data_IF_860179171180
#
_entry.id   IF_860179171180
#
_cell.length_a   1.000
_cell.length_b   1.000
_cell.length_c   1.000
_cell.angle_alpha   90.00
_cell.angle_beta   90.00
_cell.angle_gamma   90.00
#
_symmetry.space_group_name_H-M   'P 1'
#
loop_
_entity.id
_entity.type
_entity.pdbx_description
1 polymer ?
#
# COMPACT_ATOMS: atom_id res chain seq x y z
N UNK A 1 -9.43 -4.50 3.62
CA UNK A 1 -9.90 -3.58 4.43
C UNK A 1 -8.74 -2.52 3.90
N UNK A 2 -7.41 -2.85 4.10
CA UNK A 2 -6.19 -1.93 3.80
C UNK A 2 -6.13 -1.17 2.60
N UNK A 3 -6.72 -2.17 1.42
CA UNK A 3 -6.60 -2.04 0.14
C UNK A 3 -7.78 -1.06 -0.39
N UNK A 4 -8.21 -0.30 0.21
CA UNK A 4 -9.33 0.58 -0.12
C UNK A 4 -9.19 1.76 0.70
N UNK A 5 -8.39 2.01 1.58
CA UNK A 5 -8.30 2.91 2.56
C UNK A 5 -9.50 3.43 3.74
N UNK A 6 -9.99 2.41 3.92
CA UNK A 6 -11.03 2.72 4.69
C UNK A 6 -11.47 1.82 5.74
N UNK A 7 -10.09 1.55 6.47
CA UNK A 7 -10.04 1.41 8.10
C UNK A 7 -9.95 2.16 9.08
N UNK A 8 -10.77 2.18 10.10
CA UNK A 8 -10.49 2.65 11.25
C UNK A 8 -9.84 1.95 12.12
N UNK A 9 -9.21 3.04 13.05
CA UNK A 9 -8.78 1.94 14.40
C UNK A 9 -9.41 1.21 14.94
N UNK A 10 -10.98 1.96 15.23
CA UNK A 10 -12.04 1.20 16.12
C UNK A 10 -12.05 -0.13 15.28
N UNK A 11 -12.31 -0.63 14.13
CA UNK A 11 -12.53 -1.24 13.19
C UNK A 11 -11.45 -2.79 13.52
N UNK A 12 -9.84 -2.31 14.39
CA UNK A 12 -9.38 -3.22 14.35
C UNK A 12 -9.29 -4.13 16.01
N UNK A 13 -10.19 -3.32 16.91
CA UNK A 13 -10.97 -3.86 18.05
C UNK A 13 -11.96 -4.78 17.84
N UNK A 14 -12.57 -4.24 17.03
CA UNK A 14 -14.28 -4.40 16.80
C UNK A 14 -14.17 -5.88 16.03
N UNK A 15 -13.17 -6.21 15.40
CA UNK A 15 -12.93 -7.10 14.83
C UNK A 15 -12.27 -8.23 15.23
N UNK A 16 -11.32 -8.01 16.52
CA UNK A 16 -10.88 -8.54 17.87
C UNK A 16 -11.77 -9.31 18.60
N UNK A 17 -13.05 -7.97 18.84
CA UNK A 17 -14.06 -8.46 19.77
C UNK A 17 -15.20 -9.17 19.13
N UNK A 18 -15.47 -8.96 17.77
CA UNK A 18 -16.19 -10.02 16.90
C UNK A 18 -15.40 -11.17 16.91
N UNK A 19 -14.69 -11.91 16.47
CA UNK A 19 -13.61 -12.67 16.36
C UNK A 19 -13.85 -13.90 17.98
N UNK A 20 -13.69 -13.08 19.21
CA UNK A 20 -14.30 -13.49 19.95
C UNK A 20 -15.52 -13.74 20.34
N UNK A 21 -16.34 -12.86 20.02
CA UNK A 21 -17.73 -13.61 20.49
C UNK A 21 -18.05 -14.66 19.43
N UNK A 22 -17.60 -14.74 17.98
CA UNK A 22 -17.81 -15.99 17.36
C UNK A 22 -17.32 -17.38 18.20
N UNK A 23 -16.21 -17.47 18.45
CA UNK A 23 -15.15 -18.61 19.47
C UNK A 23 -16.21 -18.50 20.39
N UNK A 24 -17.02 -17.86 21.24
CA UNK A 24 -16.99 -17.87 22.31
C UNK A 24 -18.89 -18.47 22.05
N UNK A 25 -19.21 -17.90 21.18
CA UNK A 25 -20.99 -18.30 20.97
C UNK A 25 -21.25 -19.69 20.30
N UNK A 26 -20.45 -20.12 19.54
CA UNK A 26 -20.32 -20.97 18.39
C UNK A 26 -20.66 -22.30 19.17
N UNK A 27 -21.45 -23.25 18.80
CA UNK A 27 -21.69 -24.64 19.27
C UNK A 27 -21.00 -25.59 18.70
N UNK A 28 -20.72 -25.36 17.50
CA UNK A 28 -19.51 -26.43 17.13
C UNK A 28 -18.07 -26.42 16.81
N UNK A 29 -17.11 -27.24 17.12
CA UNK A 29 -15.94 -27.27 17.12
C UNK A 29 -15.19 -26.18 15.58
N UNK A 30 -15.64 -25.93 14.23
CA UNK A 30 -15.77 -25.60 13.63
C UNK A 30 -15.76 -23.62 13.36
N UNK A 31 -16.96 -23.82 13.85
CA UNK A 31 -16.90 -22.08 14.36
C UNK A 31 -16.53 -21.80 15.54
N UNK A 32 -15.98 -22.16 16.86
CA UNK A 32 -15.10 -22.00 17.40
C UNK A 32 -13.76 -21.59 16.82
N UNK A 33 -13.04 -22.46 15.97
CA UNK A 33 -12.33 -22.55 15.74
C UNK A 33 -12.17 -21.06 14.15
N UNK A 34 -13.08 -20.80 13.26
CA UNK A 34 -13.08 -20.14 12.03
C UNK A 34 -12.47 -18.91 12.70
N UNK A 35 -12.28 -17.87 13.51
CA UNK A 35 -11.92 -16.74 13.94
C UNK A 35 -10.30 -17.28 14.56
N UNK A 36 -9.52 -18.10 14.14
CA UNK A 36 -8.42 -18.19 14.71
C UNK A 36 -7.17 -17.69 14.07
N UNK A 37 -7.52 -17.82 12.71
CA UNK A 37 -6.64 -17.19 11.33
C UNK A 37 -6.49 -15.50 11.86
N UNK A 38 -7.92 -14.93 12.29
CA UNK A 38 -7.84 -13.46 11.71
C UNK A 38 -7.05 -12.92 13.51
N UNK A 39 -7.60 -14.15 14.80
CA UNK A 39 -6.95 -13.63 16.14
C UNK A 39 -5.28 -14.11 16.03
N UNK A 40 -4.91 -14.86 15.26
CA UNK A 40 -3.29 -14.94 15.19
C UNK A 40 -2.74 -13.74 14.60
N UNK A 41 -3.45 -13.38 12.90
CA UNK A 41 -2.56 -12.65 12.10
C UNK A 41 -2.98 -11.16 13.17
N UNK A 42 -3.73 -10.76 14.19
CA UNK A 42 -3.68 -9.20 14.76
C UNK A 42 -2.48 -9.77 15.74
N UNK A 43 -2.68 -10.94 16.58
CA UNK A 43 -1.83 -11.22 17.66
C UNK A 43 -0.18 -11.02 17.33
N UNK A 44 0.40 -11.82 15.97
CA UNK A 44 1.72 -11.32 15.27
C UNK A 44 2.04 -10.29 14.72
N UNK A 45 0.97 -9.48 13.87
CA UNK A 45 1.42 -8.23 13.11
C UNK A 45 0.58 -7.48 13.67
N UNK A 46 0.17 -6.90 14.68
CA UNK A 46 -0.76 -5.96 14.67
C UNK A 46 0.03 -4.72 14.48
N UNK A 47 1.44 -4.63 14.49
CA UNK A 47 1.88 -3.25 13.96
C UNK A 47 1.82 -2.80 12.38
N UNK A 48 1.86 -4.22 11.71
CA UNK A 48 1.68 -3.70 10.26
C UNK A 48 -0.20 -3.57 10.18
N UNK A 49 -0.88 -3.94 10.64
CA UNK A 49 -2.06 -3.33 10.59
C UNK A 49 -2.48 -1.98 11.10
N UNK A 50 -1.78 -1.76 12.70
CA UNK A 50 -2.03 -0.33 13.04
C UNK A 50 -0.72 0.85 11.75
N UNK A 51 0.00 0.32 11.04
CA UNK A 51 -0.03 1.19 10.03
C UNK A 51 -0.36 1.25 8.65
N UNK A 52 -1.22 -0.17 8.63
CA UNK A 52 -1.78 0.03 6.72
C UNK A 52 -3.34 1.34 7.37
N UNK A 53 -3.46 1.06 8.73
CA UNK A 53 -5.17 1.48 9.36
C UNK A 53 -5.00 3.16 9.84
N UNK A 54 -3.72 3.41 10.45
CA UNK A 54 -3.48 4.41 10.94
C UNK A 54 -2.62 5.22 10.04
N UNK A 55 -1.61 5.10 9.93
CA UNK A 55 -0.44 5.37 8.85
C UNK A 55 -0.51 5.33 7.15
N UNK A 56 -1.66 4.86 6.88
CA UNK A 56 -1.99 4.53 5.65
C UNK A 56 -0.40 4.42 5.05
N UNK A 57 0.47 3.46 5.62
CA UNK A 57 1.72 3.03 5.12
C UNK A 57 1.50 1.60 4.66
N UNK A 58 1.93 0.67 3.77
CA UNK A 58 2.13 -0.91 3.53
C UNK A 58 4.13 -1.00 3.55
N UNK A 59 4.31 -1.23 4.79
CA UNK A 59 5.62 -1.85 5.11
C UNK A 59 6.45 -2.67 3.75
N UNK A 60 5.52 -3.83 3.64
CA UNK A 60 5.38 -4.62 2.34
C UNK A 60 5.71 -3.72 1.22
N UNK A 61 5.45 -2.60 0.76
CA UNK A 61 5.12 -2.08 -0.54
C UNK A 61 4.04 -3.24 -1.41
N UNK A 62 3.48 -3.69 -0.55
CA UNK A 62 2.39 -4.45 -1.77
C UNK A 62 1.00 -4.18 -2.05
N UNK A 63 0.87 -3.23 -1.22
CA UNK A 63 -0.94 -2.38 -1.02
C UNK A 63 -0.58 -1.52 -2.40
N UNK A 64 -0.95 -1.63 -3.27
CA UNK A 64 -1.15 -0.68 -4.64
C UNK A 64 -1.35 0.70 -3.92
N UNK A 65 -2.62 0.85 -3.11
CA UNK A 65 -3.61 1.87 -2.98
C UNK A 65 -2.78 2.81 -1.96
N UNK A 66 -1.86 2.26 -0.92
CA UNK A 66 -1.40 2.84 0.11
C UNK A 66 0.41 3.35 -0.89
N UNK A 67 0.47 2.64 -2.11
CA UNK A 67 1.87 3.13 -2.37
C UNK A 67 1.99 4.64 -3.42
N UNK A 68 3.21 5.04 -2.89
CA UNK A 68 3.45 6.60 -4.24
C UNK A 68 4.53 5.80 -4.78
N UNK A 69 4.34 6.84 -5.94
CA UNK A 69 6.15 6.41 -6.57
C UNK A 69 6.44 7.92 -6.90
N UNK A 70 7.78 8.18 -6.19
CA UNK A 70 8.35 9.42 -6.15
C UNK A 70 9.84 10.07 -7.06
N UNK A 71 10.18 10.42 -8.07
CA UNK A 71 11.12 10.68 -8.28
C UNK A 71 11.66 11.76 -7.89
N UNK A 72 13.33 11.26 -7.25
CA UNK A 72 14.63 12.04 -6.52
C UNK A 72 15.24 13.22 -7.36
N UNK A 73 14.84 14.52 -7.33
CA UNK A 73 15.24 15.28 -8.21
C UNK A 73 16.22 15.23 -8.17
N UNK A 74 17.48 14.95 -7.37
CA UNK A 74 18.58 14.84 -7.49
C UNK A 74 19.78 13.80 -7.97
N UNK A 75 19.07 12.63 -8.45
CA UNK A 75 19.35 11.15 -9.09
C UNK A 75 18.46 11.74 -10.28
N UNK A 76 17.78 12.45 -10.82
CA UNK A 76 16.83 12.13 -12.14
C UNK A 76 18.07 12.92 -13.14
N UNK A 77 18.21 12.65 -14.05
CA UNK A 77 18.32 13.07 -15.39
C UNK A 77 17.69 13.70 -16.29
N UNK A 78 16.35 14.16 -15.94
CA UNK A 78 15.78 14.45 -17.11
C UNK A 78 15.58 13.58 -18.55
N UNK A 79 15.71 12.27 -18.73
CA UNK A 79 15.78 11.27 -19.81
C UNK A 79 14.85 11.55 -20.15
N UNK A 80 13.05 12.03 -20.10
CA UNK A 80 11.99 11.79 -20.00
C UNK A 80 11.74 10.14 -20.67
N UNK A 81 12.53 9.34 -20.16
CA UNK A 81 11.88 7.76 -20.57
C UNK A 81 10.78 7.05 -20.12
N UNK A 82 11.04 7.39 -17.98
CA UNK A 82 9.61 7.21 -17.32
C UNK A 82 8.33 7.97 -18.15
N UNK A 83 8.32 9.20 -18.44
CA UNK A 83 7.27 9.58 -18.96
C UNK A 83 6.85 9.70 -20.73
N UNK A 84 7.69 8.70 -21.02
CA UNK A 84 6.67 8.17 -22.68
C UNK A 84 6.63 6.66 -22.16
N UNK A 85 7.18 6.50 -21.30
CA UNK A 85 6.62 4.85 -21.10
C UNK A 85 5.31 4.89 -19.91
N UNK A 86 4.61 5.93 -19.20
CA UNK A 86 3.70 5.88 -18.35
C UNK A 86 2.06 5.98 -19.04
N UNK A 87 1.49 4.41 -18.94
CA UNK A 87 -0.05 4.58 -19.79
C UNK A 87 -0.51 5.39 -19.96
N UNK A 88 -1.19 6.38 -18.27
CA UNK A 88 -2.03 7.38 -18.21
C UNK A 88 -1.20 8.60 -18.43
N UNK A 89 0.33 8.86 -18.61
CA UNK A 89 0.51 10.11 -19.12
C UNK A 89 0.33 11.00 -17.63
N UNK A 90 1.08 10.43 -16.54
CA UNK A 90 1.29 10.93 -14.98
C UNK A 90 2.45 11.10 -14.77
N UNK A 91 3.14 11.46 -15.66
CA UNK A 91 4.37 11.72 -15.19
C UNK A 91 5.03 13.34 -16.31
N UNK A 92 5.05 14.78 -15.58
CA UNK A 92 5.51 15.21 -16.51
C UNK A 92 6.44 16.26 -16.03
N UNK A 93 6.89 16.77 -16.98
CA UNK A 93 8.72 17.20 -16.70
C UNK A 93 9.21 18.21 -17.87
N UNK A 94 10.51 18.69 -18.19
CA UNK A 94 11.04 19.56 -19.02
C UNK A 94 12.51 18.56 -19.34
N UNK A 95 12.49 17.93 -20.55
CA UNK A 95 13.99 17.39 -20.55
C UNK A 95 14.72 17.83 -20.17
N UNK A 96 15.90 17.49 -19.50
CA UNK A 96 17.45 17.81 -18.52
C UNK A 96 16.78 18.19 -17.12
N UNK A 97 15.70 18.27 -16.71
CA UNK A 97 14.95 18.70 -15.80
C UNK A 97 14.42 17.90 -14.88
N UNK A 98 14.52 17.20 -13.85
CA UNK A 98 13.90 16.42 -12.61
C UNK A 98 12.08 16.43 -13.19
N UNK A 99 11.63 14.98 -13.68
CA UNK A 99 10.18 15.26 -14.30
C UNK A 99 9.61 14.59 -12.22
N UNK A 100 8.25 14.74 -12.65
CA UNK A 100 7.26 15.02 -10.89
C UNK A 100 6.34 13.54 -11.47
N UNK A 101 5.84 12.87 -10.88
CA UNK A 101 4.64 11.94 -10.82
C UNK A 101 3.27 12.96 -10.13
N UNK A 102 2.13 12.93 -11.13
CA UNK A 102 0.59 13.13 -10.35
C UNK A 102 0.22 11.75 -9.96
N UNK A 103 0.22 11.54 -8.49
CA UNK A 103 -0.48 11.03 -8.24
C UNK A 103 -1.61 10.36 -8.50
N UNK A 104 -2.62 11.36 -8.58
CA UNK A 104 -3.98 11.18 -8.81
C UNK A 104 -4.20 10.65 -10.06
N UNK A 105 -3.29 10.83 -11.11
CA UNK A 105 -3.26 10.01 -12.85
C UNK A 105 -2.38 9.49 -12.20
N UNK A 106 -1.68 8.57 -11.63
CA UNK A 106 -1.18 7.28 -10.98
C UNK A 106 -1.58 6.42 -10.83
N UNK A 107 -1.85 5.51 -12.22
CA UNK A 107 -2.49 3.92 -11.42
C UNK A 107 -1.46 2.94 -11.22
N UNK A 108 0.23 3.47 -10.35
CA UNK A 108 0.73 2.73 -10.14
C UNK A 108 1.14 1.31 -10.21
N UNK A 109 1.62 1.11 -11.37
CA UNK A 109 1.82 -0.01 -12.28
C UNK A 109 3.15 -0.21 -12.16
N UNK A 110 4.12 0.66 -11.81
CA UNK A 110 5.95 0.19 -11.44
C UNK A 110 6.41 0.31 -12.73
N UNK A 111 6.06 0.68 -13.81
CA UNK A 111 6.63 0.43 -15.15
C UNK A 111 7.82 1.76 -14.91
N UNK A 112 7.72 2.76 -14.33
CA UNK A 112 8.63 3.55 -14.40
C UNK A 112 9.47 3.32 -13.72
N UNK A 113 9.72 2.59 -12.31
CA UNK A 113 10.55 2.24 -11.96
C UNK A 113 11.44 1.24 -12.42
N UNK A 114 10.95 0.11 -12.97
CA UNK A 114 11.91 -0.86 -13.95
C UNK A 114 12.26 0.04 -14.99
N UNK A 115 12.19 0.71 -15.55
CA UNK A 115 12.40 1.43 -16.78
C UNK A 115 13.63 2.53 -16.31
N UNK A 116 13.87 3.29 -15.35
CA UNK A 116 14.32 4.00 -14.70
C UNK A 116 16.13 3.66 -14.74
N UNK A 117 16.91 3.75 -15.65
CA UNK A 117 18.37 2.95 -15.47
C UNK A 117 18.95 4.14 -14.30
N UNK A 118 18.73 4.88 -13.91
CA UNK A 118 19.24 5.75 -12.96
C UNK A 118 18.90 5.59 -11.76
N UNK A 119 18.12 5.05 -11.45
CA UNK A 119 17.35 4.40 -10.07
C UNK A 119 17.08 5.70 -9.38
N UNK A 120 16.29 6.78 -10.27
CA UNK A 120 16.17 7.81 -9.65
C UNK A 120 14.54 7.82 -9.00
N UNK A 121 13.61 6.59 -9.40
CA UNK A 121 12.52 6.33 -8.84
C UNK A 121 12.67 5.48 -7.74
N UNK A 122 11.61 5.69 -6.79
CA UNK A 122 11.36 4.96 -5.00
C UNK A 122 9.75 4.71 -4.80
N UNK A 123 9.75 4.03 -3.94
CA UNK A 123 8.48 3.60 -3.60
C UNK A 123 8.35 4.25 -2.14
N UNK A 124 7.02 4.94 -1.56
CA UNK A 124 6.58 5.45 -0.52
C UNK A 124 5.31 4.71 -0.07
#
# INVERSE_FOLDING_TARGET
>A
MCIRDRGRDEDLDELQNLARVIRDSSLCALGQTAPNPVLSTLENFWDEYVAHVRDHHCTAHRCRDLMSFVIDPKVCKGCSLCARMCPPGAISGIPKQPYAIDQARCIKCGTCLEKCKFGAISIR
#
